data_IF_555282763504
#
_entry.id   IF_555282763504
#
_cell.length_a   1.000
_cell.length_b   1.000
_cell.length_c   1.000
_cell.angle_alpha   90.00
_cell.angle_beta   90.00
_cell.angle_gamma   90.00
#
_symmetry.space_group_name_H-M   'P 1'
#
loop_
_entity.id
_entity.type
_entity.pdbx_description
1 polymer ?
#
# COMPACT_ATOMS: atom_id res chain seq x y z
N UNK A 1 -0.66 -31.89 -8.24
CA UNK A 1 -0.40 -30.58 -6.91
C UNK A 1 -0.85 -29.56 -6.56
N UNK A 2 -1.38 -29.38 -5.53
CA UNK A 2 -2.27 -27.97 -5.56
C UNK A 2 -1.05 -26.89 -5.80
N UNK A 3 -0.98 -25.93 -6.65
CA UNK A 3 -0.04 -25.25 -6.83
C UNK A 3 -0.05 -23.97 -5.33
N UNK A 4 1.03 -24.13 -4.62
CA UNK A 4 1.24 -22.85 -3.74
C UNK A 4 0.17 -21.89 -3.85
N UNK A 5 -0.61 -20.98 -3.18
CA UNK A 5 -1.29 -20.20 -3.57
C UNK A 5 -0.50 -18.67 -2.91
N UNK A 6 -0.13 -17.55 -3.12
CA UNK A 6 -0.06 -16.16 -2.48
C UNK A 6 -0.48 -15.20 -2.94
N UNK A 7 -0.74 -14.18 -2.04
CA UNK A 7 -1.25 -12.68 -2.56
C UNK A 7 -0.40 -11.78 -2.51
N UNK A 8 -0.51 -10.69 -3.03
CA UNK A 8 0.97 -9.60 -3.03
C UNK A 8 -0.65 -8.57 -3.14
N UNK A 9 -0.26 -7.64 -1.62
CA UNK A 9 -1.17 -6.48 -1.61
C UNK A 9 -0.45 -5.07 -1.36
N UNK A 10 -1.01 -3.85 -2.49
CA UNK A 10 -0.54 -3.30 -2.44
C UNK A 10 -1.51 -2.39 -1.66
N UNK A 11 -0.52 -1.34 -0.80
CA UNK A 11 -1.00 -0.06 -0.36
C UNK A 11 -0.14 0.83 -0.58
N UNK A 12 -0.82 2.31 -0.29
CA UNK A 12 -0.47 3.46 -0.31
C UNK A 12 -1.77 4.22 -0.01
N UNK A 13 -0.76 5.84 0.24
CA UNK A 13 -1.90 6.83 -0.17
C UNK A 13 -2.32 7.29 -1.71
N UNK A 14 -3.57 7.66 -1.83
CA UNK A 14 -3.88 8.11 -3.21
C UNK A 14 -4.73 9.53 -2.97
N UNK A 15 -4.57 10.54 -3.86
CA UNK A 15 -3.93 10.04 -5.11
C UNK A 15 -2.61 10.09 -5.68
N UNK A 16 -1.66 10.41 -4.79
CA UNK A 16 -0.59 10.77 -4.96
C UNK A 16 -0.06 9.83 -5.41
N UNK A 17 -0.09 8.36 -5.31
CA UNK A 17 0.46 6.96 -5.61
C UNK A 17 -0.01 6.66 -6.63
N UNK A 18 -0.73 7.09 -7.22
CA UNK A 18 -1.39 6.43 -8.85
C UNK A 18 -0.03 6.00 -9.95
N UNK A 19 0.65 6.82 -10.12
CA UNK A 19 1.74 6.59 -10.93
C UNK A 19 2.57 4.90 -11.07
N UNK A 20 2.39 5.42 -9.70
CA UNK A 20 3.49 3.73 -8.83
C UNK A 20 2.29 2.62 -9.12
N UNK A 21 0.57 2.31 -8.43
CA UNK A 21 0.15 1.49 -8.73
C UNK A 21 -0.51 1.14 -9.96
N UNK A 22 -0.37 2.31 -10.98
CA UNK A 22 0.08 1.73 -12.83
C UNK A 22 1.25 0.96 -13.11
N UNK A 23 2.47 1.50 -12.71
CA UNK A 23 3.85 0.86 -12.98
C UNK A 23 3.78 -0.18 -12.34
N UNK A 24 3.43 -0.63 -11.51
CA UNK A 24 3.22 -1.75 -10.58
C UNK A 24 2.51 -2.43 -11.37
N UNK A 25 1.44 -2.70 -12.09
CA UNK A 25 0.22 -3.33 -12.38
C UNK A 25 0.88 -3.98 -13.61
N UNK A 26 1.52 -2.61 -14.65
CA UNK A 26 1.63 -3.04 -16.11
C UNK A 26 3.18 -3.53 -16.15
N UNK A 27 4.07 -3.34 -15.36
CA UNK A 27 5.45 -3.42 -15.51
C UNK A 27 5.88 -4.66 -14.91
N UNK A 28 5.52 -4.11 -13.34
CA UNK A 28 5.96 -5.18 -12.07
C UNK A 28 5.71 -6.69 -12.08
N UNK A 29 3.61 -6.36 -11.75
CA UNK A 29 3.20 -7.50 -11.19
C UNK A 29 3.47 -8.43 -12.90
N UNK A 30 3.01 -8.55 -14.15
CA UNK A 30 2.98 -9.64 -15.02
C UNK A 30 4.44 -10.43 -14.87
N UNK A 31 5.63 -9.11 -14.71
CA UNK A 31 7.58 -10.62 -14.78
C UNK A 31 7.04 -11.11 -13.14
N UNK A 32 6.08 -10.80 -12.10
CA UNK A 32 6.38 -11.64 -11.12
C UNK A 32 5.08 -12.82 -11.11
N UNK A 33 4.22 -12.77 -11.91
CA UNK A 33 3.30 -13.72 -12.08
C UNK A 33 4.13 -14.84 -12.91
N UNK A 34 4.54 -14.38 -13.81
CA UNK A 34 5.77 -15.36 -14.72
C UNK A 34 6.33 -15.82 -13.91
N UNK A 35 7.27 -15.26 -13.30
CA UNK A 35 8.32 -15.90 -12.11
C UNK A 35 7.49 -17.01 -11.35
N UNK A 36 6.74 -16.51 -10.42
CA UNK A 36 5.53 -17.21 -9.48
C UNK A 36 4.93 -18.45 -10.08
N UNK A 37 4.76 -18.47 -11.58
CA UNK A 37 3.90 -19.13 -12.45
C UNK A 37 5.57 -20.56 -12.52
N UNK A 38 6.31 -20.04 -12.98
CA UNK A 38 7.82 -20.78 -13.65
C UNK A 38 8.22 -21.81 -11.60
N UNK A 39 7.58 -21.65 -11.16
CA UNK A 39 8.20 -22.03 -9.79
C UNK A 39 6.65 -22.96 -9.12
N UNK A 40 5.87 -23.34 -9.88
CA UNK A 40 4.31 -23.36 -9.38
C UNK A 40 3.73 -22.89 -8.51
N UNK A 41 4.01 -21.83 -8.10
CA UNK A 41 3.28 -20.75 -7.27
C UNK A 41 2.13 -20.13 -8.09
N UNK A 42 0.98 -19.87 -7.14
CA UNK A 42 0.09 -19.07 -7.96
C UNK A 42 0.08 -17.98 -7.03
N UNK A 43 0.08 -16.89 -8.00
CA UNK A 43 0.28 -15.33 -7.44
C UNK A 43 -0.63 -14.36 -7.60
N UNK A 44 -2.12 -14.31 -6.51
CA UNK A 44 -2.95 -12.90 -7.10
C UNK A 44 -2.67 -11.65 -6.12
N UNK A 45 -2.90 -10.90 -7.05
CA UNK A 45 -2.59 -9.45 -6.92
C UNK A 45 -4.15 -8.35 -6.20
N UNK A 46 -3.63 -7.98 -5.10
CA UNK A 46 -4.86 -7.10 -4.22
C UNK A 46 -4.91 -5.95 -4.06
N UNK A 47 -5.58 -5.28 -5.13
CA UNK A 47 -5.27 -4.03 -4.73
C UNK A 47 -7.25 -3.37 -3.69
N UNK A 48 -6.92 -3.45 -2.57
CA UNK A 48 -8.25 -3.03 -1.57
C UNK A 48 -8.73 -1.64 -2.00
N UNK A 49 -7.76 -0.97 -2.31
CA UNK A 49 -8.41 0.54 -2.47
C UNK A 49 -9.43 0.28 -4.09
N UNK A 50 -8.89 -0.30 -5.44
CA UNK A 50 -9.85 -0.88 -6.26
C UNK A 50 -10.62 -1.85 -6.14
N UNK A 51 -10.69 -2.70 -5.40
CA UNK A 51 -11.37 -3.89 -5.34
C UNK A 51 -12.73 -3.75 -4.28
N UNK A 52 -12.58 -2.25 -3.60
CA UNK A 52 -13.93 -2.28 -2.82
C UNK A 52 -14.89 -1.56 -3.83
N UNK A 53 -16.44 -2.01 -3.23
CA UNK A 53 -17.68 -1.37 -4.04
C UNK A 53 -18.12 -0.42 -3.36
N UNK A 54 -18.99 0.77 -4.22
CA UNK A 54 -19.21 1.81 -3.63
C UNK A 54 -20.04 1.60 -2.13
N UNK A 55 -20.72 0.07 -2.06
CA UNK A 55 -21.56 -0.07 -0.85
C UNK A 55 -20.53 -0.17 0.04
N UNK A 56 -19.20 -1.12 0.06
CA UNK A 56 -18.32 -1.61 1.12
C UNK A 56 -17.74 -0.03 1.84
N UNK A 57 -17.70 0.63 0.67
CA UNK A 57 -17.14 2.14 0.98
C UNK A 57 -17.99 2.68 1.79
N UNK A 58 -19.14 3.53 1.34
CA UNK A 58 -20.38 3.57 2.39
C UNK A 58 -20.87 2.92 3.38
N UNK A 59 -20.60 1.65 3.64
CA UNK A 59 -20.79 0.94 4.91
C UNK A 59 -19.72 1.23 6.07
N UNK A 60 -18.84 1.92 5.40
CA UNK A 60 -17.46 2.47 6.28
C UNK A 60 -16.79 0.97 6.91
N UNK A 61 -16.82 -0.06 6.06
CA UNK A 61 -16.03 -1.63 6.42
C UNK A 61 -14.48 -1.59 5.85
N UNK A 62 -14.21 -0.42 5.21
CA UNK A 62 -12.92 -0.79 4.65
C UNK A 62 -11.57 -1.22 5.15
N UNK A 63 -11.75 -0.48 6.44
CA UNK A 63 -10.60 -1.15 7.48
C UNK A 63 -10.62 -2.60 7.79
N UNK A 64 -12.04 -3.17 7.86
CA UNK A 64 -12.53 -4.67 8.33
C UNK A 64 -11.73 -5.20 7.08
N UNK A 65 -11.55 -4.75 6.13
CA UNK A 65 -11.72 -5.56 4.74
C UNK A 65 -10.07 -5.90 4.24
N UNK A 66 -9.52 -4.34 4.88
CA UNK A 66 -8.13 -4.48 4.50
C UNK A 66 -7.31 -5.38 5.68
N UNK A 67 -7.95 -5.37 7.33
CA UNK A 67 -7.34 -6.37 7.91
C UNK A 67 -7.24 -7.46 7.49
N UNK A 68 -8.28 -8.12 7.78
CA UNK A 68 -8.86 -9.51 7.03
C UNK A 68 -8.16 -10.29 5.90
N UNK A 69 -7.82 -8.98 5.04
CA UNK A 69 -6.97 -9.76 3.52
C UNK A 69 -5.43 -9.41 4.05
N UNK A 70 -4.96 -8.77 5.50
CA UNK A 70 -3.29 -9.23 5.70
C UNK A 70 -3.48 -10.15 6.87
N UNK A 71 -4.73 -10.62 6.89
CA UNK A 71 -4.34 -11.54 8.05
C UNK A 71 -4.55 -13.11 7.63
N UNK A 72 -4.01 -13.21 6.83
CA UNK A 72 -3.53 -14.40 5.71
C UNK A 72 -2.23 -14.46 5.56
N UNK A 73 -1.75 -15.73 6.53
CA UNK A 73 -0.17 -16.45 6.41
C UNK A 73 0.32 -16.06 5.03
N UNK A 74 -0.11 -15.77 3.84
CA UNK A 74 0.60 -16.19 2.67
C UNK A 74 0.16 -14.47 2.12
N UNK A 75 0.48 -13.73 2.47
CA UNK A 75 0.16 -12.51 2.15
C UNK A 75 1.73 -11.59 2.24
N UNK A 76 2.06 -10.89 0.96
CA UNK A 76 3.19 -10.62 0.22
C UNK A 76 2.78 -9.17 0.64
N UNK A 77 2.97 -8.11 1.30
CA UNK A 77 3.08 -6.76 1.77
C UNK A 77 3.59 -5.69 1.01
N UNK A 78 3.39 -5.06 0.15
CA UNK A 78 3.88 -3.45 -0.55
C UNK A 78 3.08 -2.39 -0.26
N UNK A 79 4.03 -1.70 0.43
CA UNK A 79 3.81 -0.05 0.59
C UNK A 79 4.47 0.78 -0.11
N UNK A 80 3.90 1.68 -0.54
CA UNK A 80 4.60 2.68 -1.46
C UNK A 80 3.84 4.02 -0.87
N UNK A 81 5.10 5.01 -0.13
CA UNK A 81 4.90 6.66 0.14
C UNK A 81 5.59 7.17 -0.05
N UNK A 82 4.83 8.29 -0.27
CA UNK A 82 5.01 9.98 -0.69
C UNK A 82 4.82 10.33 0.08
N UNK A 83 4.47 11.90 0.01
CA UNK A 83 4.59 12.95 1.21
C UNK A 83 3.09 13.29 1.54
N UNK A 84 1.79 12.39 1.15
CA UNK A 84 0.77 12.48 1.53
C UNK A 84 0.90 11.62 2.74
N UNK A 85 -0.51 11.86 4.05
CA UNK A 85 -0.43 10.74 5.48
C UNK A 85 -1.44 10.08 4.92
N UNK A 86 -2.65 10.33 4.15
CA UNK A 86 -3.80 10.15 3.77
C UNK A 86 -4.95 10.32 4.60
N UNK A 87 -6.10 10.05 4.47
CA UNK A 87 -7.49 10.28 5.35
C UNK A 87 -7.23 9.71 6.95
N UNK A 88 -7.34 10.25 7.51
CA UNK A 88 -8.04 9.84 8.72
C UNK A 88 -8.82 9.82 8.90
N UNK A 89 -9.62 8.58 9.52
CA UNK A 89 -11.21 8.33 9.81
C UNK A 89 -11.23 8.66 11.07
N UNK A 90 -12.93 9.34 11.25
CA UNK A 90 -13.75 9.30 12.10
C UNK A 90 -14.08 8.27 12.77
N UNK A 91 -14.86 8.20 13.76
CA UNK A 91 -15.60 6.95 14.51
C UNK A 91 -16.76 7.28 13.59
N UNK A 92 -17.50 7.79 13.09
CA UNK A 92 -18.07 8.15 11.79
C UNK A 92 -17.63 6.94 10.71
N UNK A 93 -16.59 6.85 9.94
CA UNK A 93 -16.08 6.18 9.06
C UNK A 93 -15.90 4.88 9.45
N UNK A 94 -16.18 4.28 10.15
CA UNK A 94 -15.63 2.64 10.82
C UNK A 94 -17.14 2.61 11.65
N UNK A 95 -17.53 1.11 10.70
CA UNK A 95 -18.64 0.51 11.53
C UNK A 95 -18.48 -0.65 12.85
N UNK A 96 -19.45 -0.81 13.42
CA UNK A 96 -19.55 -1.18 14.87
C UNK A 96 -18.82 -2.45 14.99
N UNK A 97 -19.24 -3.01 13.77
CA UNK A 97 -18.85 -4.93 13.77
C UNK A 97 -17.04 -4.65 13.58
N UNK A 98 -16.83 -3.57 12.60
CA UNK A 98 -15.13 -3.24 12.70
C UNK A 98 -14.60 -3.35 14.11
N UNK A 99 -15.31 -2.52 15.03
CA UNK A 99 -14.81 -2.02 16.05
C UNK A 99 -14.79 -3.20 17.66
N UNK A 100 -15.84 -3.86 16.79
CA UNK A 100 -15.72 -5.30 17.71
C UNK A 100 -14.93 -6.35 17.85
N UNK A 101 -14.49 -6.64 16.22
CA UNK A 101 -13.36 -7.32 15.63
C UNK A 101 -12.06 -7.19 16.25
N UNK A 102 -12.16 -5.55 16.30
CA UNK A 102 -10.82 -4.86 16.56
C UNK A 102 -10.92 -3.76 17.67
N UNK A 103 -10.90 -4.26 18.60
CA UNK A 103 -11.68 -3.56 19.99
C UNK A 103 -10.07 -2.11 20.04
N UNK A 104 -8.75 -2.63 20.17
CA UNK A 104 -7.73 -1.21 20.22
C UNK A 104 -7.74 -0.65 19.06
N UNK A 105 -8.21 -0.38 17.70
CA UNK A 105 -8.88 0.37 17.02
C UNK A 105 -9.24 2.09 17.78
N UNK A 106 -10.21 1.71 18.28
CA UNK A 106 -10.93 2.76 18.97
C UNK A 106 -9.90 3.72 19.41
N UNK A 107 -8.12 3.51 20.04
CA UNK A 107 -7.03 4.49 20.75
C UNK A 107 -6.80 5.27 19.47
N UNK A 108 -6.82 4.68 18.21
CA UNK A 108 -6.05 5.45 17.13
C UNK A 108 -7.01 5.99 15.73
N UNK A 109 -8.47 6.30 16.13
CA UNK A 109 -8.84 6.92 15.42
C UNK A 109 -9.27 7.99 15.64
N UNK A 110 -9.30 8.79 14.74
CA UNK A 110 -9.32 10.62 14.77
C UNK A 110 -7.78 10.65 14.25
N UNK A 111 -6.67 10.27 14.61
CA UNK A 111 -5.40 10.74 14.69
C UNK A 111 -4.53 9.87 13.74
N UNK A 112 -4.86 8.87 13.23
CA UNK A 112 -4.21 8.18 12.91
C UNK A 112 -4.40 7.44 11.34
N UNK A 113 -4.12 7.77 10.28
CA UNK A 113 -4.32 7.85 8.79
C UNK A 113 -4.32 6.11 8.43
N UNK A 114 -5.73 5.90 7.64
CA UNK A 114 -5.91 4.46 7.40
C UNK A 114 -5.02 4.00 6.47
N UNK A 115 -3.98 4.80 6.10
CA UNK A 115 -2.53 4.24 5.11
C UNK A 115 -1.53 3.18 6.59
N UNK A 116 -1.75 4.41 7.61
CA UNK A 116 -1.27 4.38 8.54
C UNK A 116 -1.14 3.21 9.73
N UNK A 117 -2.86 2.74 9.82
CA UNK A 117 -3.38 1.66 10.68
C UNK A 117 -3.23 0.54 10.15
N UNK A 118 -3.09 0.29 8.43
CA UNK A 118 -2.74 -0.82 7.82
C UNK A 118 -1.58 -1.23 7.97
N UNK A 119 -0.29 0.30 8.04
CA UNK A 119 1.21 -0.41 8.26
C UNK A 119 1.20 -0.86 9.71
N UNK A 120 0.56 -0.15 10.12
CA UNK A 120 0.62 -0.89 12.23
C UNK A 120 -0.11 -2.21 12.04
N UNK A 121 -0.99 -2.28 11.27
CA UNK A 121 -1.83 -4.01 11.58
C UNK A 121 -0.63 -5.32 10.79
N UNK A 122 -0.09 -4.59 9.77
CA UNK A 122 0.89 -5.48 9.39
C UNK A 122 2.41 -6.02 9.67
N UNK A 123 2.56 -4.68 10.75
CA UNK A 123 3.79 -4.64 11.38
C UNK A 123 3.27 -5.52 12.72
N UNK A 124 2.52 -5.23 13.45
CA UNK A 124 1.91 -5.17 14.75
C UNK A 124 0.58 -5.42 14.93
N UNK A 125 -0.23 -6.02 14.48
CA UNK A 125 -1.63 -6.97 14.35
C UNK A 125 -2.43 -5.92 15.29
N UNK A 126 -3.79 -5.67 14.73
CA UNK A 126 -4.43 -5.01 16.18
C UNK A 126 -4.63 -6.45 16.60
N UNK A 127 -5.59 -6.46 18.24
CA UNK A 127 -6.36 -7.71 18.55
C UNK A 127 -7.39 -7.84 17.77
N UNK A 128 -7.66 -9.14 17.57
CA UNK A 128 -8.70 -9.59 16.99
C UNK A 128 -9.64 -10.52 17.54
N UNK A 129 -11.04 -10.33 17.93
CA UNK A 129 -11.50 -10.30 18.87
C UNK A 129 -12.91 -11.61 17.37
N UNK A 130 -13.42 -12.38 18.29
CA UNK A 130 -14.06 -13.40 17.08
C UNK A 130 -15.19 -14.01 18.67
N UNK A 131 -16.42 -13.96 19.15
CA UNK A 131 -17.29 -14.69 20.11
C UNK A 131 -16.99 -14.17 21.29
N UNK A 132 -16.13 -13.26 21.48
CA UNK A 132 -15.35 -12.88 22.85
C UNK A 132 -13.93 -13.48 23.09
N UNK A 133 -13.84 -14.27 22.39
CA UNK A 133 -12.10 -14.48 22.44
C UNK A 133 -11.23 -13.82 21.34
N UNK A 134 -10.34 -13.35 21.95
CA UNK A 134 -8.62 -12.61 21.31
C UNK A 134 -8.19 -13.84 20.49
N UNK A 135 -8.37 -13.61 19.80
CA UNK A 135 -7.32 -14.64 18.18
C UNK A 135 -5.83 -14.01 18.04
N UNK A 136 -4.73 -14.92 18.37
CA UNK A 136 -3.76 -14.15 17.92
C UNK A 136 -3.03 -13.92 16.87
N UNK A 137 -3.04 -13.05 16.59
CA UNK A 137 -2.52 -12.68 14.65
C UNK A 137 -0.71 -12.49 14.64
N UNK A 138 -0.20 -13.16 13.68
CA UNK A 138 1.42 -12.71 13.64
C UNK A 138 1.01 -11.49 12.30
N UNK A 139 2.26 -10.93 12.76
CA UNK A 139 2.85 -10.09 11.72
C UNK A 139 2.78 -10.09 10.32
N UNK A 140 2.67 -9.40 9.12
CA UNK A 140 2.88 -10.29 8.25
C UNK A 140 4.26 -10.10 7.94
N UNK A 141 4.94 -11.41 7.44
CA UNK A 141 6.24 -11.87 7.22
C UNK A 141 7.03 -11.40 6.02
N UNK A 142 6.30 -11.30 4.81
CA UNK A 142 6.77 -10.15 3.29
C UNK A 142 6.29 -8.79 3.43
N UNK A 143 7.68 -7.84 4.43
CA UNK A 143 6.80 -6.94 4.27
C UNK A 143 7.50 -5.86 3.80
N UNK A 144 7.80 -5.23 1.92
CA UNK A 144 8.23 -4.44 1.97
C UNK A 144 8.02 -2.75 1.34
N UNK A 145 8.90 -1.80 1.33
CA UNK A 145 8.31 -1.02 2.38
C UNK A 145 9.09 0.15 1.09
N UNK A 146 8.54 1.10 0.41
CA UNK A 146 9.35 1.98 -0.91
C UNK A 146 8.66 3.13 -0.70
N UNK A 147 10.12 4.09 -0.26
CA UNK A 147 9.63 5.66 -0.18
C UNK A 147 9.86 6.47 -1.19
N UNK A 148 9.27 6.72 -1.73
CA UNK A 148 9.25 8.17 -2.76
C UNK A 148 10.39 9.22 -1.98
N UNK A 149 11.52 9.68 -2.69
CA UNK A 149 12.36 11.07 -2.48
C UNK A 149 11.61 11.98 -2.68
N UNK A 150 11.63 12.92 -2.26
CA UNK A 150 10.74 14.79 -2.56
C UNK A 150 11.56 15.66 -2.90
N UNK A 151 12.67 15.25 -3.99
CA UNK A 151 13.18 16.33 -4.42
C UNK A 151 12.62 16.49 -5.47
N UNK A 152 11.32 16.28 -6.08
CA UNK A 152 10.31 16.56 -7.39
C UNK A 152 9.72 17.67 -7.03
N UNK A 153 9.25 17.53 -5.35
CA UNK A 153 8.33 18.95 -4.84
C UNK A 153 8.64 20.29 -4.76
N UNK A 154 10.14 20.47 -5.60
CA UNK A 154 10.93 21.31 -6.23
C UNK A 154 10.20 21.76 -7.39
N UNK A 155 9.60 21.13 -8.11
CA UNK A 155 9.48 21.09 -9.63
C UNK A 155 8.14 21.43 -10.07
N UNK A 156 7.12 21.12 -8.41
CA UNK A 156 5.16 21.11 -8.89
C UNK A 156 5.51 23.05 -8.62
N UNK A 157 4.01 22.87 -9.65
CA UNK A 157 3.59 24.36 -9.23
C UNK A 157 2.29 24.18 -7.85
N UNK A 158 1.99 25.02 -7.56
CA UNK A 158 1.22 24.97 -6.19
C UNK A 158 -0.41 23.82 -6.39
N UNK A 159 -0.57 24.09 -7.66
CA UNK A 159 -1.78 22.68 -7.86
C UNK A 159 -1.37 21.31 -8.06
N UNK A 160 -0.54 21.12 -8.55
CA UNK A 160 0.66 19.57 -8.42
C UNK A 160 0.42 19.41 -6.70
N UNK A 161 1.40 20.51 -5.72
CA UNK A 161 1.65 19.88 -4.69
C UNK A 161 0.49 19.54 -4.20
N UNK A 162 -0.72 19.94 -4.15
CA UNK A 162 -2.24 19.59 -3.42
C UNK A 162 -2.58 18.50 -3.27
N UNK A 163 -1.79 17.99 -4.53
CA UNK A 163 -1.98 16.12 -5.11
C UNK A 163 -0.86 15.28 -4.50
N UNK A 164 0.58 16.33 -4.56
CA UNK A 164 1.47 15.21 -3.94
C UNK A 164 1.54 15.55 -2.34
N UNK A 165 1.10 16.73 -1.49
CA UNK A 165 1.61 17.20 -0.28
C UNK A 165 -0.23 17.20 0.41
N UNK A 166 -0.11 16.86 1.69
CA UNK A 166 -1.25 17.83 2.56
C UNK A 166 -1.06 18.86 2.54
N UNK A 167 -2.62 19.96 2.51
CA UNK A 167 -2.56 21.04 3.07
C UNK A 167 -2.26 22.07 3.77
N UNK A 168 -2.62 20.80 5.12
CA UNK A 168 -2.31 21.38 6.49
C UNK A 168 -1.01 21.18 7.11
N UNK A 169 0.20 20.65 6.17
CA UNK A 169 1.26 20.43 6.50
C UNK A 169 2.21 21.37 6.05
N UNK A 170 3.34 22.03 6.65
CA UNK A 170 4.60 22.71 6.16
C UNK A 170 5.47 21.86 5.54
N UNK A 171 5.50 21.96 4.89
CA UNK A 171 6.86 20.80 3.91
C UNK A 171 7.68 20.20 5.26
N UNK A 172 8.03 21.04 6.36
CA UNK A 172 9.22 21.02 7.41
C UNK A 172 8.35 20.07 8.30
N UNK A 173 7.45 20.08 8.93
CA UNK A 173 6.28 19.28 9.23
C UNK A 173 6.36 17.75 8.87
N UNK A 174 5.63 17.69 7.55
CA UNK A 174 5.95 16.31 6.96
C UNK A 174 6.85 15.57 6.28
N UNK A 175 7.98 16.52 6.51
CA UNK A 175 9.21 15.78 6.61
C UNK A 175 9.50 15.29 8.12
N UNK A 176 9.59 16.27 8.93
CA UNK A 176 9.70 15.87 10.02
C UNK A 176 8.56 14.56 10.58
N UNK A 177 7.64 14.91 10.35
CA UNK A 177 6.24 13.58 10.51
C UNK A 177 6.39 12.52 9.96
N UNK A 178 6.71 12.35 8.39
CA UNK A 178 7.24 11.55 7.63
C UNK A 178 9.04 10.43 8.35
N UNK A 179 9.77 11.24 9.14
CA UNK A 179 10.76 11.11 9.55
C UNK A 179 10.57 10.49 11.33
N UNK A 180 9.51 10.84 12.15
CA UNK A 180 9.02 10.53 13.08
C UNK A 180 8.00 8.75 12.62
N UNK A 181 7.62 9.05 11.44
CA UNK A 181 7.15 7.97 11.38
C UNK A 181 7.49 6.45 10.50
N UNK A 182 8.32 6.70 9.64
CA UNK A 182 9.57 6.22 9.18
C UNK A 182 10.22 5.99 10.74
N UNK A 183 10.40 6.41 11.37
CA UNK A 183 11.30 6.08 13.15
C UNK A 183 9.97 5.15 13.44
N UNK A 184 8.57 5.61 13.82
CA UNK A 184 8.10 4.81 14.47
C UNK A 184 7.03 4.10 14.50
N UNK A 185 6.83 3.61 12.85
CA UNK A 185 6.41 2.14 12.36
C UNK A 185 7.67 1.39 12.13
N UNK A 186 8.97 1.79 12.14
CA UNK A 186 10.09 0.69 12.03
C UNK A 186 10.43 1.52 13.52
N UNK A 187 10.72 2.24 14.45
CA UNK A 187 11.54 2.42 15.30
C UNK A 187 11.21 3.52 16.64
N UNK A 188 9.55 2.84 16.62
CA UNK A 188 9.55 3.89 18.31
C UNK A 188 10.36 3.36 19.43
N UNK A 189 11.28 2.54 19.55
CA UNK A 189 12.30 2.37 20.17
C UNK A 189 13.65 1.18 19.67
N UNK A 190 14.61 1.40 19.16
CA UNK A 190 15.30 0.23 19.06
C UNK A 190 15.42 -0.65 19.72
N UNK A 191 14.33 -1.04 20.69
CA UNK A 191 14.58 -2.30 21.19
C UNK A 191 12.82 -2.98 21.11
N UNK A 192 12.31 -2.03 20.30
CA UNK A 192 11.06 -2.36 19.88
C UNK A 192 11.20 -2.76 17.99
N UNK A 193 11.82 -1.96 17.53
CA UNK A 193 12.56 -2.56 16.22
C UNK A 193 13.18 -3.93 16.62
N UNK A 194 14.07 -3.86 17.31
CA UNK A 194 15.03 -5.41 17.35
C UNK A 194 13.85 -6.61 17.81
N UNK A 195 12.88 -6.22 18.57
CA UNK A 195 11.84 -6.94 18.82
C UNK A 195 10.94 -7.50 17.43
N UNK A 196 10.75 -6.35 16.64
CA UNK A 196 10.26 -6.71 15.26
C UNK A 196 11.45 -7.39 14.47
N UNK A 197 12.20 -7.26 14.34
CA UNK A 197 13.24 -7.61 13.84
C UNK A 197 13.41 -9.36 14.00
N UNK A 198 13.35 -9.67 15.08
CA UNK A 198 13.28 -11.13 16.12
C UNK A 198 11.96 -11.98 15.38
N UNK A 199 10.88 -11.03 15.21
CA UNK A 199 9.56 -11.37 14.36
C UNK A 199 9.57 -11.61 13.09
N UNK A 200 9.78 -10.67 12.57
CA UNK A 200 9.49 -10.21 10.76
C UNK A 200 10.98 -10.44 10.69
N UNK A 201 11.41 -11.41 10.15
CA UNK A 201 12.61 -11.77 9.99
C UNK A 201 13.71 -11.18 8.75
N UNK A 202 12.31 -10.20 7.53
CA UNK A 202 12.96 -9.57 6.49
C UNK A 202 12.12 -8.50 6.59
N UNK A 203 12.09 -6.92 6.91
CA UNK A 203 11.33 -5.73 6.59
C UNK A 203 12.46 -5.33 5.20
N UNK A 204 11.87 -5.29 4.35
CA UNK A 204 12.79 -4.58 3.00
C UNK A 204 11.98 -3.33 3.18
N UNK A 205 13.05 -2.19 3.28
CA UNK A 205 13.05 -0.84 3.28
C UNK A 205 13.70 -0.33 1.90
N UNK A 206 13.22 0.49 1.13
CA UNK A 206 14.17 1.35 -0.13
C UNK A 206 13.78 2.53 -0.19
N UNK A 207 14.52 3.39 -0.41
CA UNK A 207 14.24 4.62 -1.31
C UNK A 207 14.35 4.56 -2.45
N UNK A 208 13.55 5.68 -3.09
CA UNK A 208 13.33 5.71 -4.94
C UNK A 208 12.86 7.64 -5.18
N UNK A 209 13.42 7.30 -6.59
CA UNK A 209 13.30 8.40 -7.28
C UNK A 209 11.83 8.32 -8.19
N UNK A 210 10.88 9.17 -8.25
CA UNK A 210 9.81 9.26 -9.30
C UNK A 210 10.90 10.47 -10.36
N UNK A 211 10.45 9.98 -11.75
CA UNK A 211 11.14 10.89 -12.45
C UNK A 211 9.59 11.29 -13.30
N UNK A 212 9.81 12.75 -12.82
CA UNK A 212 8.70 14.29 -13.08
C UNK A 212 8.62 13.86 -14.17
N UNK A 213 7.26 14.49 -15.08
CA UNK A 213 6.97 14.63 -16.37
C UNK A 213 5.45 15.65 -16.09
N UNK A 214 5.98 16.76 -16.70
CA UNK A 214 5.17 17.74 -16.58
C UNK A 214 4.16 17.69 -17.26
N UNK A 215 3.91 17.21 -18.12
CA UNK A 215 3.16 17.13 -18.97
C UNK A 215 2.43 15.41 -19.19
N UNK A 216 2.40 14.87 -18.38
CA UNK A 216 2.04 13.04 -18.04
C UNK A 216 0.67 13.63 -17.53
N UNK A 217 -0.18 12.60 -18.32
CA UNK A 217 -1.96 12.67 -18.49
C UNK A 217 -2.23 11.36 -16.74
N UNK A 218 -1.78 11.86 -16.17
CA UNK A 218 -2.70 11.46 -14.38
C UNK A 218 -3.49 10.87 -14.76
N UNK A 219 -4.56 12.12 -14.97
CA UNK A 219 -5.92 11.31 -15.51
C UNK A 219 -6.36 9.92 -16.71
N UNK A 220 -5.57 10.02 -17.38
CA UNK A 220 -5.72 9.26 -18.60
C UNK A 220 -5.03 8.08 -17.61
N UNK A 221 -3.92 8.19 -17.74
CA UNK A 221 -3.52 6.75 -16.74
C UNK A 221 -4.40 6.25 -15.55
N UNK A 222 -5.14 6.88 -14.67
CA UNK A 222 -5.98 6.72 -13.74
C UNK A 222 -7.33 5.83 -14.56
N UNK A 223 -7.94 6.54 -15.49
CA UNK A 223 -8.99 6.48 -16.16
C UNK A 223 -8.34 4.53 -17.09
N UNK A 224 -6.96 4.35 -17.36
CA UNK A 224 -6.63 3.72 -18.15
C UNK A 224 -6.27 2.01 -16.78
N UNK A 225 -5.79 2.36 -16.17
CA UNK A 225 -5.41 1.75 -14.65
C UNK A 225 -6.81 1.15 -14.22
N UNK A 226 -8.00 1.47 -13.73
CA UNK A 226 -9.32 1.44 -13.91
C UNK A 226 -9.58 0.25 -15.08
N UNK A 227 -9.27 0.54 -16.22
CA UNK A 227 -9.49 -0.29 -17.18
C UNK A 227 -9.03 -1.77 -16.87
N UNK A 228 -7.38 -1.74 -16.95
CA UNK A 228 -7.10 -3.08 -17.09
C UNK A 228 -6.92 -3.56 -15.52
N UNK A 229 -7.61 -2.99 -14.44
CA UNK A 229 -7.85 -3.73 -13.52
C UNK A 229 -9.36 -4.44 -12.91
N UNK A 230 -10.44 -3.62 -13.96
CA UNK A 230 -11.68 -3.91 -14.09
C UNK A 230 -11.46 -5.68 -15.16
N UNK A 231 -10.54 -5.55 -16.00
CA UNK A 231 -10.26 -6.51 -17.17
C UNK A 231 -10.11 -7.76 -16.55
N UNK A 232 -8.95 -7.48 -15.19
CA UNK A 232 -7.92 -8.60 -14.53
C UNK A 232 -8.85 -9.30 -13.73
N UNK A 233 -10.04 -8.49 -13.30
CA UNK A 233 -11.04 -8.81 -11.74
C UNK A 233 -12.47 -9.40 -12.83
N UNK A 234 -12.69 -9.19 -14.16
CA UNK A 234 -13.99 -9.37 -14.61
C UNK A 234 -14.83 -8.77 -14.08
N UNK A 235 -14.62 -7.19 -13.45
CA UNK A 235 -15.19 -6.45 -12.84
C UNK A 235 -16.00 -5.78 -14.05
N UNK A 236 -17.14 -4.64 -14.04
CA UNK A 236 -17.49 -3.48 -14.24
C UNK A 236 -16.87 -2.53 -14.30
N UNK A 237 -16.49 -1.61 -14.83
CA UNK A 237 -15.62 -0.54 -14.35
C UNK A 237 -16.73 0.78 -14.20
N UNK A 238 -17.92 0.49 -13.93
CA UNK A 238 -18.91 1.61 -13.36
C UNK A 238 -19.16 1.03 -12.02
N UNK A 239 -18.33 -0.22 -11.81
CA UNK A 239 -18.88 -0.90 -10.58
C UNK A 239 -17.58 -0.27 -8.88
N UNK A 240 -16.54 0.56 -9.48
CA UNK A 240 -15.35 1.21 -8.99
C UNK A 240 -15.93 2.83 -8.27
N UNK A 241 -16.01 2.91 -7.15
CA UNK A 241 -16.42 4.27 -6.51
C UNK A 241 -15.42 5.24 -7.21
N UNK A 242 -16.56 6.35 -7.27
CA UNK A 242 -16.29 7.58 -7.87
C UNK A 242 -15.52 8.30 -6.75
N UNK A 243 -14.32 7.46 -6.77
CA UNK A 243 -12.99 8.19 -5.81
C UNK A 243 -12.50 9.53 -6.15
N UNK A 244 -13.02 9.65 -7.70
CA UNK A 244 -12.26 10.77 -8.50
C UNK A 244 -12.86 11.84 -9.41
N UNK A 245 -13.96 11.69 -9.00
CA UNK A 245 -15.25 12.82 -9.65
C UNK A 245 -14.96 14.45 -9.05
N UNK A 246 -13.67 14.37 -8.47
CA UNK A 246 -13.29 15.67 -7.94
C UNK A 246 -12.40 16.05 -9.04
N UNK A 247 -12.88 17.81 -9.54
CA UNK A 247 -11.59 18.15 -10.53
C UNK A 247 -10.67 18.81 -10.44
N UNK A 248 -9.90 18.26 -9.09
CA UNK A 248 -8.62 18.24 -8.78
C UNK A 248 -7.50 17.58 -10.05
N UNK A 249 -8.18 16.08 -9.69
CA UNK A 249 -7.18 15.26 -10.59
C UNK A 249 -7.20 15.59 -11.88
N UNK A 250 -8.63 15.67 -12.29
CA UNK A 250 -8.53 15.94 -13.89
C UNK A 250 -8.30 16.86 -14.83
N UNK A 251 -7.84 18.19 -14.06
CA UNK A 251 -7.70 19.12 -14.49
C UNK A 251 -5.85 19.87 -14.24
N UNK A 252 -5.15 18.91 -13.77
CA UNK A 252 -4.22 19.05 -13.36
C UNK A 252 -3.17 17.69 -14.00
N UNK A 253 -2.34 18.71 -14.78
CA UNK A 253 -1.37 17.74 -15.67
C UNK A 253 -0.43 17.76 -14.53
N UNK A 254 0.73 16.40 -14.96
CA UNK A 254 1.83 16.46 -14.28
C UNK A 254 2.08 14.72 -13.23
N UNK A 255 2.73 13.71 -13.28
CA UNK A 255 3.21 12.96 -12.40
C UNK A 255 4.62 12.13 -12.68
N UNK A 256 4.21 11.01 -12.72
CA UNK A 256 5.81 10.36 -13.06
C UNK A 256 5.60 9.31 -14.02
N UNK A 257 6.56 9.48 -14.87
CA UNK A 257 6.62 8.05 -16.33
C UNK A 257 7.59 7.15 -15.52
N UNK A 258 8.71 7.43 -15.22
CA UNK A 258 9.01 6.48 -14.39
C UNK A 258 10.03 6.27 -13.31
N UNK A 259 10.32 5.52 -12.36
CA UNK A 259 10.95 5.39 -11.32
C UNK A 259 12.17 4.84 -10.83
N UNK A 260 13.40 5.26 -10.26
CA UNK A 260 14.43 4.87 -9.67
C UNK A 260 14.95 4.32 -8.82
N UNK A 261 15.55 3.06 -8.59
CA UNK A 261 15.80 3.02 -6.74
C UNK A 261 17.37 2.62 -6.93
N UNK A 262 18.49 3.37 -6.36
CA UNK A 262 19.63 3.45 -6.38
C UNK A 262 20.76 3.49 -7.63
N UNK A 263 19.96 3.90 -9.05
CA UNK A 263 20.67 3.68 -10.17
C UNK A 263 19.89 2.54 -10.94
N UNK A 264 19.24 1.74 -10.45
CA UNK A 264 18.30 0.51 -10.97
C UNK A 264 16.95 1.13 -11.34
N UNK A 265 15.94 0.34 -12.16
CA UNK A 265 14.76 0.63 -12.11
C UNK A 265 14.03 0.17 -10.96
N UNK A 266 12.97 0.82 -10.34
CA UNK A 266 12.14 0.71 -9.23
C UNK A 266 11.54 -1.01 -9.04
N UNK A 267 11.10 -1.35 -10.27
CA UNK A 267 10.59 -2.74 -10.90
C UNK A 267 11.89 -3.70 -10.67
N UNK A 268 13.23 -3.73 -10.74
CA UNK A 268 14.10 -4.77 -10.86
C UNK A 268 14.06 -4.49 -9.23
N UNK A 269 14.37 -3.21 -8.50
CA UNK A 269 14.39 -3.47 -7.19
C UNK A 269 12.93 -4.47 -6.42
N UNK A 270 12.16 -4.17 -7.28
CA UNK A 270 10.71 -4.89 -6.40
C UNK A 270 10.78 -6.23 -6.65
N UNK A 271 11.36 -6.58 -7.76
CA UNK A 271 11.02 -8.24 -8.19
C UNK A 271 12.59 -8.51 -7.61
N UNK A 272 13.52 -8.11 -7.17
CA UNK A 272 14.77 -8.35 -7.14
C UNK A 272 14.36 -9.30 -5.55
N UNK A 273 13.07 -7.86 -4.14
CA UNK A 273 13.19 -8.04 -3.09
C UNK A 273 12.08 -9.08 -2.98
N UNK A 274 10.98 -9.27 -3.68
CA UNK A 274 9.93 -10.22 -3.90
C UNK A 274 10.58 -11.90 -3.97
N UNK A 275 11.80 -12.08 -5.17
CA UNK A 275 12.10 -13.22 -5.21
C UNK A 275 13.30 -13.56 -3.99
N UNK A 276 13.65 -12.66 -3.40
CA UNK A 276 14.30 -13.19 -2.02
C UNK A 276 13.08 -13.52 -1.01
N UNK A 277 12.32 -12.85 -1.07
CA UNK A 277 11.24 -13.38 -0.08
C UNK A 277 10.65 -14.56 -0.33
N UNK A 278 10.24 -14.54 -1.86
CA UNK A 278 9.58 -16.00 -1.95
C UNK A 278 10.48 -17.06 -2.14
N UNK A 279 12.07 -16.78 -1.74
CA UNK A 279 13.18 -17.80 -1.78
C UNK A 279 13.07 -18.28 -0.37
N UNK A 280 12.38 -17.47 0.60
CA UNK A 280 12.80 -18.01 2.17
C UNK A 280 11.33 -18.69 2.42
N UNK A 281 10.12 -18.25 1.86
CA UNK A 281 8.94 -19.10 2.35
C UNK A 281 8.70 -20.52 1.37
N UNK A 282 9.47 -20.42 0.04
CA UNK A 282 9.15 -21.79 -0.95
C UNK A 282 10.63 -22.13 -1.05
N UNK A 283 11.89 -22.74 -0.25
CA UNK A 283 12.96 -22.55 -1.09
C UNK A 283 12.96 -24.29 -1.79
N UNK A 284 12.13 -24.96 -1.89
CA UNK A 284 11.92 -25.92 -2.04
C UNK A 284 11.49 -25.83 -3.77
N UNK A 285 10.80 -24.69 -3.76
CA UNK A 285 10.50 -24.37 -5.10
C UNK A 285 11.36 -23.61 -6.31
N UNK A 286 12.69 -23.45 -5.77
CA UNK A 286 13.72 -22.55 -6.57
C UNK A 286 14.78 -23.27 -6.40
N UNK A 287 14.76 -24.92 -5.86
CA UNK A 287 16.03 -26.04 -6.11
C UNK A 287 15.94 -26.38 -7.45
#
# INVERSE_FOLDING_TARGET
MCKNHISIMIISTIPDMFSEHYYFIKEVFPQLKEICNSHDIDLEYVDLYFSMTQKEFDTCRSIQKYFNSMDSDRTFYICFRGQKLGCVPTPADIDKLTLQEYPDLVDYIGDTSFTELTVMHALHPFEKCHDGDVQPLSPVKHSMFYFRNDDYLSELSQSQREIYTCKACDEEFVHDLKLAMAKDLVFHDKHELDKLKDKISNINIRRYDGIWDGDFDLYGVLNQYCEEYAKMWNKAADDFPDYYGNTIVSSTKGGFSDFECDGVSLKDSIIEDFVHELKLEFPQNFE
#
